data_IF_937951756295
#
_entry.id   IF_937951756295
#
_cell.length_a   1.000
_cell.length_b   1.000
_cell.length_c   1.000
_cell.angle_alpha   90.00
_cell.angle_beta   90.00
_cell.angle_gamma   90.00
#
_symmetry.space_group_name_H-M   'P 1'
#
loop_
_entity.id
_entity.type
_entity.pdbx_description
1 polymer ?
#
# COMPACT_ATOMS: atom_id res chain seq x y z
N UNK A 1 23.61 -3.54 -3.37
CA UNK A 1 22.75 -3.07 -4.16
C UNK A 1 22.92 -2.33 -5.44
N UNK A 2 22.41 -3.07 -6.16
CA UNK A 2 22.34 -3.63 -8.08
C UNK A 2 21.51 -1.83 -8.06
N UNK A 3 21.61 -0.51 -7.91
CA UNK A 3 20.51 0.01 -8.76
C UNK A 3 20.91 0.47 -9.85
N UNK A 4 19.83 0.31 -10.84
CA UNK A 4 19.82 0.86 -12.13
C UNK A 4 19.70 1.75 -12.32
N UNK A 5 20.57 2.84 -12.29
CA UNK A 5 20.96 4.38 -12.32
C UNK A 5 20.87 4.93 -13.74
N UNK A 6 19.31 4.85 -14.51
CA UNK A 6 19.45 5.71 -15.53
C UNK A 6 18.65 6.74 -15.26
N UNK A 7 19.46 8.18 -15.61
CA UNK A 7 19.00 9.06 -15.62
C UNK A 7 18.47 9.66 -16.87
N UNK A 8 17.20 10.67 -17.05
CA UNK A 8 16.88 10.92 -18.69
C UNK A 8 16.50 12.64 -18.10
N UNK A 9 16.76 13.66 -18.53
CA UNK A 9 16.96 14.90 -18.98
C UNK A 9 15.15 15.44 -18.36
N UNK A 10 14.72 16.26 -17.36
CA UNK A 10 13.25 16.76 -17.69
C UNK A 10 13.59 17.92 -18.69
N UNK A 11 12.83 17.07 -20.04
CA UNK A 11 12.70 17.65 -21.46
C UNK A 11 11.08 17.01 -21.96
N UNK A 12 10.72 18.44 -22.69
CA UNK A 12 9.94 17.53 -23.05
C UNK A 12 9.19 16.38 -24.29
N UNK A 13 10.81 16.33 -24.81
CA UNK A 13 10.91 15.34 -25.56
C UNK A 13 10.79 13.89 -24.68
N UNK A 14 11.38 14.16 -23.55
CA UNK A 14 11.46 12.78 -22.08
C UNK A 14 10.09 12.27 -21.95
N UNK A 15 9.34 13.53 -21.82
CA UNK A 15 8.17 13.58 -21.20
C UNK A 15 7.24 12.92 -22.11
N UNK A 16 7.24 13.31 -23.93
CA UNK A 16 7.08 12.67 -24.67
C UNK A 16 7.30 11.57 -25.10
N UNK A 17 8.35 11.11 -24.74
CA UNK A 17 8.82 9.25 -24.91
C UNK A 17 8.12 8.73 -23.81
N UNK A 18 8.16 8.75 -22.52
CA UNK A 18 7.47 7.89 -21.51
C UNK A 18 5.94 8.37 -21.78
N UNK A 19 5.28 9.10 -22.04
CA UNK A 19 3.39 9.27 -22.26
C UNK A 19 3.72 8.26 -23.53
N UNK A 20 4.77 7.47 -24.28
CA UNK A 20 4.69 7.22 -25.27
C UNK A 20 4.50 5.32 -24.85
N UNK A 21 5.44 5.00 -23.50
CA UNK A 21 5.54 3.61 -22.73
C UNK A 21 4.32 3.56 -22.62
N UNK A 22 3.86 2.19 -22.56
CA UNK A 22 2.70 0.71 -21.85
C UNK A 22 3.07 1.79 -20.42
N UNK A 23 2.14 1.49 -19.80
CA UNK A 23 1.76 1.87 -17.86
C UNK A 23 1.17 0.70 -17.31
N UNK A 24 2.06 0.63 -15.84
CA UNK A 24 0.95 -0.15 -14.98
C UNK A 24 0.53 0.74 -14.05
N UNK A 25 -0.58 -0.48 -13.74
CA UNK A 25 -1.34 0.57 -12.13
C UNK A 25 -0.80 -0.02 -10.84
N UNK A 26 -0.77 0.39 -10.21
CA UNK A 26 -0.69 0.12 -8.96
C UNK A 26 -1.80 0.20 -8.21
N UNK A 27 -2.33 -0.65 -7.23
CA UNK A 27 -3.35 -0.62 -5.94
C UNK A 27 -2.46 -0.52 -4.67
N UNK A 28 -2.73 0.74 -4.50
CA UNK A 28 -2.26 1.37 -3.11
C UNK A 28 -3.24 1.85 -2.38
N UNK A 29 -2.38 1.82 -0.77
CA UNK A 29 -3.56 1.82 0.31
C UNK A 29 -3.00 3.08 1.36
N UNK A 30 -2.96 3.95 1.48
CA UNK A 30 -3.16 5.07 2.05
C UNK A 30 -4.30 5.30 3.20
N UNK A 31 -5.14 6.32 3.12
CA UNK A 31 -6.53 6.41 4.12
C UNK A 31 -7.52 5.25 3.50
N UNK A 32 -7.49 5.27 2.14
CA UNK A 32 -8.48 3.99 1.13
C UNK A 32 -7.86 3.31 0.25
N UNK A 33 -8.02 2.43 -0.37
CA UNK A 33 -7.69 1.90 -1.57
C UNK A 33 -7.94 2.76 -2.97
N UNK A 34 -6.69 2.81 -3.61
CA UNK A 34 -6.70 3.41 -5.06
C UNK A 34 -5.78 2.66 -5.89
N UNK A 35 -5.60 3.47 -7.10
CA UNK A 35 -5.07 2.94 -8.16
C UNK A 35 -3.88 4.53 -8.36
N UNK A 36 -2.85 4.24 -8.84
CA UNK A 36 -1.96 4.74 -9.40
C UNK A 36 -1.07 4.45 -10.59
N UNK A 37 -0.78 5.49 -11.56
CA UNK A 37 -0.20 5.37 -13.06
C UNK A 37 0.80 4.66 -13.12
N UNK A 38 1.39 4.10 -13.72
CA UNK A 38 3.25 4.71 -13.76
C UNK A 38 3.48 4.49 -14.94
N UNK A 39 4.62 4.30 -15.39
CA UNK A 39 5.39 4.81 -17.05
C UNK A 39 5.43 2.93 -16.71
N UNK A 40 4.95 2.11 -17.80
CA UNK A 40 5.48 0.37 -17.91
C UNK A 40 7.06 0.22 -17.40
N UNK A 41 7.06 -1.07 -16.60
CA UNK A 41 8.28 -0.76 -16.29
C UNK A 41 9.37 -1.73 -17.20
N UNK A 42 10.83 -0.68 -16.92
CA UNK A 42 11.65 -1.46 -17.86
C UNK A 42 12.15 -2.32 -17.74
N UNK A 43 12.41 -3.26 -16.44
CA UNK A 43 12.97 -4.01 -16.19
C UNK A 43 12.36 -4.10 -14.36
N UNK A 44 12.78 -5.60 -14.11
CA UNK A 44 12.45 -6.23 -12.82
C UNK A 44 13.91 -6.14 -11.81
N UNK A 45 13.49 -5.96 -10.78
CA UNK A 45 14.62 -6.38 -9.64
C UNK A 45 14.25 -7.57 -8.64
N UNK A 46 14.71 -8.64 -9.13
CA UNK A 46 14.28 -10.06 -8.54
C UNK A 46 14.85 -9.98 -6.65
N UNK A 47 14.32 -9.68 -5.43
CA UNK A 47 14.63 -9.34 -4.27
C UNK A 47 14.06 -10.75 -3.71
N UNK A 48 14.57 -11.75 -2.81
CA UNK A 48 14.52 -12.78 -2.23
C UNK A 48 14.78 -12.66 -0.74
N UNK A 49 13.09 -12.76 -0.29
CA UNK A 49 13.42 -12.62 1.46
C UNK A 49 14.51 -14.51 2.40
N UNK A 50 15.47 -13.33 3.07
CA UNK A 50 16.41 -14.83 3.45
C UNK A 50 15.57 -15.92 4.02
N UNK A 51 14.59 -15.39 5.43
CA UNK A 51 13.60 -16.20 5.77
C UNK A 51 12.71 -16.86 5.19
N UNK A 52 11.76 -16.54 4.51
CA UNK A 52 10.78 -17.68 3.76
C UNK A 52 11.26 -18.00 2.43
N UNK A 53 12.24 -17.71 1.98
CA UNK A 53 12.81 -18.02 0.58
C UNK A 53 12.07 -17.69 -0.33
N UNK A 54 10.83 -16.48 -0.16
CA UNK A 54 10.11 -16.50 -1.03
C UNK A 54 10.71 -15.25 -1.93
N UNK A 55 10.73 -15.38 -3.51
CA UNK A 55 11.07 -14.85 -4.46
C UNK A 55 9.89 -13.80 -5.13
N UNK A 56 10.60 -12.46 -4.59
CA UNK A 56 9.61 -11.07 -5.21
C UNK A 56 10.38 -10.44 -6.80
N UNK A 57 9.39 -10.28 -7.58
CA UNK A 57 10.14 -9.18 -8.50
C UNK A 57 9.80 -7.66 -8.34
N UNK A 58 10.29 -6.70 -8.26
CA UNK A 58 9.38 -5.62 -8.17
C UNK A 58 10.09 -4.58 -9.58
N UNK A 59 9.00 -4.41 -10.24
CA UNK A 59 9.20 -3.34 -11.18
C UNK A 59 10.15 -2.38 -11.05
N UNK A 60 10.71 -2.23 -11.94
CA UNK A 60 11.36 -0.42 -12.04
C UNK A 60 10.95 0.58 -13.03
N UNK A 61 10.31 1.23 -12.57
CA UNK A 61 10.17 2.55 -13.42
C UNK A 61 10.47 3.69 -13.11
N UNK A 62 10.61 5.01 -14.22
CA UNK A 62 10.66 5.89 -14.15
C UNK A 62 10.19 6.86 -13.04
N UNK A 63 10.65 7.69 -12.28
CA UNK A 63 9.63 8.42 -11.70
C UNK A 63 10.60 9.47 -11.16
N UNK A 64 9.54 11.17 -11.49
CA UNK A 64 10.42 12.30 -11.13
C UNK A 64 10.66 12.41 -9.84
N UNK A 65 12.23 12.77 -10.42
CA UNK A 65 13.35 13.29 -8.47
C UNK A 65 13.75 14.65 -9.50
N UNK A 66 13.39 15.97 -8.20
CA UNK A 66 13.40 17.01 -8.63
C UNK A 66 15.14 17.27 -7.85
N UNK A 67 15.69 16.64 -7.50
CA UNK A 67 17.27 16.99 -6.97
C UNK A 67 17.09 18.76 -5.94
N UNK A 68 15.96 18.97 -5.40
CA UNK A 68 15.81 20.23 -4.89
C UNK A 68 15.80 21.31 -5.93
N UNK A 69 15.49 20.84 -7.00
CA UNK A 69 15.34 22.05 -8.23
C UNK A 69 16.68 22.38 -8.82
N UNK A 70 17.34 21.49 -8.56
CA UNK A 70 18.56 22.09 -9.23
C UNK A 70 19.10 21.37 -10.76
N UNK A 71 18.41 19.98 -10.68
CA UNK A 71 18.98 18.47 -11.55
C UNK A 71 17.90 17.96 -11.66
N UNK A 72 16.56 18.52 -12.10
CA UNK A 72 15.51 18.08 -12.12
C UNK A 72 15.37 16.91 -13.88
N UNK A 73 14.90 15.65 -13.20
CA UNK A 73 15.28 14.46 -13.85
C UNK A 73 14.39 13.18 -13.95
N UNK A 74 14.36 11.97 -14.92
CA UNK A 74 13.35 11.38 -14.71
C UNK A 74 14.73 9.80 -14.19
N UNK A 75 14.40 9.32 -13.01
CA UNK A 75 15.39 8.59 -12.39
C UNK A 75 14.47 7.02 -12.25
N UNK A 76 15.37 5.62 -12.96
CA UNK A 76 14.43 4.48 -12.62
C UNK A 76 14.53 3.90 -11.33
N UNK A 77 13.25 3.88 -10.40
CA UNK A 77 13.11 3.60 -9.15
C UNK A 77 12.67 2.18 -9.20
N UNK A 78 12.73 1.45 -8.18
CA UNK A 78 11.74 0.09 -7.94
C UNK A 78 10.54 0.65 -6.93
N UNK A 79 9.61 0.02 -7.82
CA UNK A 79 8.37 0.38 -6.85
C UNK A 79 8.17 -0.54 -5.76
N UNK A 80 8.24 0.18 -4.49
CA UNK A 80 8.48 -0.28 -3.03
C UNK A 80 6.80 -0.07 -2.26
N UNK A 81 6.81 -0.55 -1.43
CA UNK A 81 5.85 -0.05 -0.20
C UNK A 81 6.35 1.29 0.22
N UNK A 82 7.41 1.45 0.95
CA UNK A 82 8.53 2.34 1.33
C UNK A 82 8.51 3.63 0.14
N UNK A 83 8.64 3.25 -0.88
CA UNK A 83 8.76 4.68 -1.96
C UNK A 83 7.04 5.40 -2.08
N UNK A 84 6.20 4.45 -1.93
CA UNK A 84 4.32 4.58 -2.85
C UNK A 84 3.85 4.03 -1.39
N UNK A 85 4.05 4.58 -0.20
CA UNK A 85 2.99 3.77 0.67
C UNK A 85 3.01 2.00 0.42
N UNK A 86 1.56 1.77 0.68
CA UNK A 86 1.30 0.66 0.67
C UNK A 86 0.76 -0.58 -0.19
N UNK A 87 1.42 -0.45 -1.39
CA UNK A 87 1.55 -0.99 -2.51
C UNK A 87 0.70 -3.03 -2.34
N UNK A 88 -0.13 -3.21 -2.87
CA UNK A 88 -1.05 -4.17 -2.64
C UNK A 88 -0.47 -5.02 -4.02
N UNK A 89 -0.52 -4.42 -5.18
CA UNK A 89 0.08 -4.56 -6.32
C UNK A 89 0.10 -4.06 -7.54
N UNK A 90 0.42 -4.45 -8.88
CA UNK A 90 0.87 -3.54 -10.13
C UNK A 90 -0.46 -4.88 -11.25
N UNK A 91 -0.38 -4.11 -12.21
CA UNK A 91 -1.59 -4.53 -12.76
C UNK A 91 -0.96 -4.03 -14.35
N UNK A 92 -1.98 -4.55 -15.64
CA UNK A 92 -1.29 -3.69 -16.91
C UNK A 92 -2.30 -2.87 -17.52
N UNK A 93 -3.38 -3.38 -17.22
CA UNK A 93 -5.12 -2.38 -17.38
C UNK A 93 -5.28 -1.82 -15.94
N UNK A 94 -5.87 -0.69 -16.34
CA UNK A 94 -6.41 0.32 -14.92
C UNK A 94 -7.66 -0.04 -14.54
N UNK A 95 -8.56 -1.10 -15.41
CA UNK A 95 -9.43 -1.70 -15.10
C UNK A 95 -9.29 -3.00 -14.08
N UNK A 96 -8.13 -3.69 -14.56
CA UNK A 96 -7.93 -4.94 -13.51
C UNK A 96 -7.65 -4.36 -12.02
N UNK A 97 -6.60 -2.93 -11.89
CA UNK A 97 -5.80 -2.60 -10.81
C UNK A 97 -7.52 -1.92 -10.19
N UNK A 98 -8.40 -1.13 -10.42
CA UNK A 98 -9.90 -0.64 -10.04
C UNK A 98 -10.19 -1.65 -9.62
N UNK A 99 -10.32 -2.71 -9.97
CA UNK A 99 -11.51 -4.60 -10.17
C UNK A 99 -10.95 -4.20 -7.98
N UNK A 100 -9.64 -4.21 -8.32
CA UNK A 100 -8.81 -5.52 -7.05
C UNK A 100 -9.24 -4.42 -6.25
N UNK A 101 -8.65 -3.08 -6.24
CA UNK A 101 -8.79 -2.15 -5.15
C UNK A 101 -9.99 -1.61 -4.37
N UNK A 102 -11.07 -1.91 -5.59
CA UNK A 102 -12.77 -2.06 -5.31
C UNK A 102 -12.91 -3.61 -4.27
N UNK A 103 -12.87 -3.84 -4.73
CA UNK A 103 -12.44 -5.06 -3.48
C UNK A 103 -11.34 -5.13 -2.05
N UNK A 104 -9.79 -4.83 -2.02
CA UNK A 104 -9.65 -4.34 -1.27
C UNK A 104 -10.27 -3.44 -0.29
N UNK A 105 -11.10 -2.28 -1.01
CA UNK A 105 -12.20 -1.03 0.10
C UNK A 105 -12.98 -1.65 0.55
N UNK A 106 -13.71 -2.55 -0.46
CA UNK A 106 -14.65 -3.35 0.32
C UNK A 106 -14.57 -4.23 1.71
N UNK A 107 -13.25 -5.37 1.47
CA UNK A 107 -12.95 -5.94 2.48
C UNK A 107 -12.88 -5.10 3.68
N UNK A 108 -11.92 -4.01 3.54
CA UNK A 108 -11.10 -2.91 4.85
C UNK A 108 -12.57 -2.22 5.47
N UNK A 109 -13.57 -1.80 4.92
CA UNK A 109 -14.86 -1.24 5.24
C UNK A 109 -15.22 -2.26 6.16
N UNK A 110 -15.60 -3.40 5.48
CA UNK A 110 -16.14 -4.55 6.35
C UNK A 110 -15.39 -5.24 7.80
N UNK A 111 -13.89 -5.20 7.65
CA UNK A 111 -13.27 -5.28 8.94
C UNK A 111 -13.10 -4.30 9.53
N UNK A 112 -12.80 -2.63 9.27
CA UNK A 112 -13.13 -1.65 10.14
C UNK A 112 -14.84 -1.97 10.90
N UNK A 113 -15.90 -2.42 10.51
CA UNK A 113 -17.27 -2.17 10.93
C UNK A 113 -17.65 -3.51 11.77
N UNK A 114 -16.80 -4.23 11.63
CA UNK A 114 -16.71 -5.89 12.24
C UNK A 114 -15.76 -5.51 13.29
N UNK A 115 -14.33 -4.69 13.42
CA UNK A 115 -14.02 -4.56 14.28
C UNK A 115 -14.70 -3.87 15.32
N UNK A 116 -14.99 -2.44 14.53
CA UNK A 116 -16.09 -1.67 16.07
C UNK A 116 -17.39 -2.05 16.50
N UNK A 117 -17.85 -3.12 15.76
CA UNK A 117 -18.60 -3.91 16.60
C UNK A 117 -18.39 -5.15 17.51
N UNK A 118 -17.33 -5.81 17.29
CA UNK A 118 -16.95 -6.38 18.36
C UNK A 118 -16.37 -5.70 19.56
N UNK A 119 -15.61 -4.56 19.19
CA UNK A 119 -15.35 -3.27 20.14
C UNK A 119 -16.12 -3.34 20.92
N UNK A 120 -17.28 -2.78 20.84
CA UNK A 120 -18.75 -1.89 21.15
C UNK A 120 -19.00 -3.59 22.62
N UNK A 121 -19.11 -4.61 21.77
CA UNK A 121 -19.19 -5.90 22.47
C UNK A 121 -18.98 -5.81 23.44
N UNK A 122 -17.66 -6.19 23.01
CA UNK A 122 -16.96 -6.11 24.24
C UNK A 122 -16.33 -5.14 25.42
N UNK A 123 -16.84 -3.87 24.87
CA UNK A 123 -17.15 -2.71 26.06
C UNK A 123 -18.20 -3.20 26.71
N UNK A 124 -19.08 -3.60 25.99
CA UNK A 124 -20.74 -3.66 26.96
C UNK A 124 -20.24 -4.89 27.76
N UNK A 125 -19.35 -6.19 27.37
CA UNK A 125 -19.27 -7.47 28.12
C UNK A 125 -18.77 -7.07 29.39
N UNK A 126 -17.20 -6.05 29.19
CA UNK A 126 -16.52 -5.90 30.26
C UNK A 126 -17.01 -4.85 31.49
N UNK A 127 -18.41 -4.18 30.86
CA UNK A 127 -18.85 -3.32 31.60
C UNK A 127 -19.82 -4.28 32.71
N UNK A 128 -20.70 -4.76 31.76
CA UNK A 128 -21.64 -6.24 32.74
C UNK A 128 -20.77 -7.25 33.60
N UNK A 129 -19.84 -7.42 33.30
CA UNK A 129 -18.82 -8.31 34.30
C UNK A 129 -18.43 -7.27 35.27
N UNK A 130 -17.93 -5.88 35.08
CA UNK A 130 -17.73 -5.03 36.47
C UNK A 130 -19.22 -5.06 37.44
N UNK A 131 -20.25 -4.67 36.93
CA UNK A 131 -21.23 -4.67 37.63
C UNK A 131 -21.78 -5.97 37.99
N UNK A 132 -21.64 -7.20 37.55
CA UNK A 132 -21.83 -8.47 38.69
C UNK A 132 -20.90 -8.43 39.66
N UNK A 133 -19.17 -7.93 39.06
CA UNK A 133 -18.33 -8.19 40.35
C UNK A 133 -18.49 -7.48 41.57
N UNK A 134 -19.08 -6.32 41.23
CA UNK A 134 -19.51 -4.94 42.25
C UNK A 134 -20.75 -5.20 42.93
N UNK A 135 -21.89 -5.93 42.56
CA UNK A 135 -22.69 -6.53 42.99
C UNK A 135 -22.36 -7.60 43.96
N UNK A 136 -21.71 -8.49 43.55
CA UNK A 136 -21.13 -9.61 44.24
C UNK A 136 -20.07 -9.19 45.17
N UNK A 137 -19.72 -7.98 45.33
CA UNK A 137 -18.63 -7.75 46.30
C UNK A 137 -19.63 -6.75 47.28
N UNK A 138 -20.15 -6.25 46.69
CA UNK A 138 -21.85 -5.48 47.85
C UNK A 138 -22.55 -6.85 48.46
N UNK A 139 -22.70 -8.18 48.17
CA UNK A 139 -23.56 -9.28 48.31
C UNK A 139 -22.43 -9.75 49.61
N UNK A 140 -20.87 -9.34 49.81
CA UNK A 140 -20.21 -10.03 51.17
C UNK A 140 -19.56 -11.43 50.16
N UNK A 141 -20.26 -11.40 48.84
CA UNK A 141 -19.06 -12.56 48.41
C UNK A 141 -18.00 -12.44 47.66
N UNK A 142 -16.80 -11.96 47.98
CA UNK A 142 -15.53 -11.72 48.14
C UNK A 142 -15.18 -12.23 47.20
N UNK A 143 -14.41 -12.23 45.52
CA UNK A 143 -13.42 -13.16 45.56
C UNK A 143 -12.24 -12.23 44.63
#
# INVERSE_FOLDING_TARGET
MCIVRKHLPYNQKTKDKLAKLPKIYLVACWASYGTLEFPFPIKYKKVKNKDTKIVRYIPLVYDFDDHNGVYPEYVLRPITSTTTGCIKGWFYTKQQAKDVADVYERCRRQKVREYASRTDAEFRHMMQAEKEKSDTDQAGLGE
#
